data_IF_789642602661
#
_entry.id   IF_789642602661
#
_cell.length_a   1.000
_cell.length_b   1.000
_cell.length_c   1.000
_cell.angle_alpha   90.00
_cell.angle_beta   90.00
_cell.angle_gamma   90.00
#
_symmetry.space_group_name_H-M   'P 1'
#
loop_
_entity.id
_entity.type
_entity.pdbx_description
1 polymer ?
#
# COMPACT_ATOMS: atom_id res chain seq x y z
N UNK A 1 -21.73 28.17 -6.81
CA UNK A 1 -21.86 27.74 -9.06
C UNK A 1 -21.05 26.90 -9.04
N UNK A 2 -20.66 26.03 -9.23
CA UNK A 2 -20.08 25.65 -9.76
C UNK A 2 -20.04 25.63 -11.67
N UNK A 3 -18.72 26.07 -12.29
CA UNK A 3 -18.80 25.57 -13.20
C UNK A 3 -18.17 24.42 -14.49
N UNK A 4 -19.26 24.06 -15.06
CA UNK A 4 -18.61 23.11 -15.61
C UNK A 4 -17.84 23.28 -17.05
N UNK A 5 -16.84 22.26 -16.18
CA UNK A 5 -15.18 22.68 -17.50
C UNK A 5 -16.00 21.68 -18.52
N UNK A 6 -15.70 22.06 -19.59
CA UNK A 6 -16.55 21.48 -21.07
C UNK A 6 -15.74 20.82 -21.31
N UNK A 7 -16.17 19.17 -22.17
CA UNK A 7 -14.53 18.33 -23.00
C UNK A 7 -13.82 18.87 -23.94
N UNK A 8 -14.23 19.63 -23.88
CA UNK A 8 -13.37 20.52 -25.51
C UNK A 8 -12.29 21.34 -24.43
N UNK A 9 -12.56 21.92 -23.38
CA UNK A 9 -11.18 23.12 -22.35
C UNK A 9 -10.46 21.58 -22.22
N UNK A 10 -10.80 20.45 -21.86
CA UNK A 10 -10.02 19.68 -21.18
C UNK A 10 -9.22 19.16 -22.15
N UNK A 11 -9.42 18.77 -23.52
CA UNK A 11 -8.38 18.36 -24.83
C UNK A 11 -7.75 19.25 -24.74
N UNK A 12 -8.27 20.68 -24.62
CA UNK A 12 -7.30 21.67 -25.09
C UNK A 12 -5.73 22.01 -24.12
N UNK A 13 -6.04 21.56 -22.60
CA UNK A 13 -5.17 21.53 -22.06
C UNK A 13 -4.10 20.87 -21.61
N UNK A 14 -4.55 19.45 -22.33
CA UNK A 14 -3.21 18.22 -22.84
C UNK A 14 -3.07 18.36 -23.44
N UNK A 15 -3.05 19.05 -25.01
CA UNK A 15 -2.12 19.57 -25.99
C UNK A 15 -1.14 20.72 -25.85
N UNK A 16 -1.64 21.72 -24.88
CA UNK A 16 -0.49 22.52 -24.72
C UNK A 16 0.49 22.38 -24.21
N UNK A 17 0.67 20.70 -23.43
CA UNK A 17 2.29 20.42 -22.90
C UNK A 17 2.96 19.55 -23.68
N UNK A 18 3.17 19.68 -24.62
CA UNK A 18 3.32 19.10 -25.91
C UNK A 18 4.32 19.99 -26.71
N UNK A 19 3.73 21.35 -26.46
CA UNK A 19 4.44 22.50 -27.43
C UNK A 19 5.27 23.60 -26.93
N UNK A 20 5.64 22.97 -25.45
CA UNK A 20 7.16 24.00 -25.06
C UNK A 20 8.50 23.55 -25.11
N UNK A 21 9.06 22.36 -26.00
CA UNK A 21 10.02 21.93 -26.13
C UNK A 21 11.37 22.44 -27.29
N UNK A 22 10.34 23.92 -27.68
CA UNK A 22 11.05 24.44 -29.17
C UNK A 22 11.50 25.63 -29.16
N UNK A 23 11.31 26.19 -27.75
CA UNK A 23 11.99 27.76 -28.13
C UNK A 23 12.61 28.26 -26.40
N UNK A 24 13.71 27.77 -26.39
CA UNK A 24 14.85 28.55 -25.35
C UNK A 24 16.26 28.00 -25.73
N UNK A 25 16.37 28.38 -27.08
CA UNK A 25 18.01 28.69 -27.04
C UNK A 25 18.01 29.90 -27.05
N UNK A 26 18.82 30.60 -26.02
CA UNK A 26 19.78 31.56 -26.02
C UNK A 26 20.31 31.88 -24.69
N UNK A 27 21.24 31.63 -23.73
CA UNK A 27 21.52 32.17 -22.72
C UNK A 27 22.63 31.12 -21.89
N UNK A 28 23.86 31.41 -22.11
CA UNK A 28 25.11 30.58 -21.02
C UNK A 28 24.32 29.64 -20.36
N UNK A 29 24.64 28.61 -20.22
CA UNK A 29 24.59 27.72 -18.87
C UNK A 29 26.01 26.16 -19.78
N UNK A 30 26.88 25.80 -19.40
CA UNK A 30 27.76 24.74 -19.62
C UNK A 30 26.53 23.86 -20.24
N UNK A 31 26.99 22.90 -21.59
CA UNK A 31 26.20 21.95 -22.20
C UNK A 31 27.22 21.11 -21.42
N UNK A 32 26.09 20.01 -20.49
CA UNK A 32 26.46 18.62 -20.32
C UNK A 32 26.72 17.66 -21.94
N UNK A 33 27.61 17.50 -21.80
CA UNK A 33 27.89 16.73 -23.12
C UNK A 33 27.02 15.27 -22.90
N UNK A 34 25.36 15.40 -24.08
CA UNK A 34 25.10 14.48 -24.26
C UNK A 34 25.90 13.12 -25.04
N UNK A 35 26.48 12.45 -24.14
CA UNK A 35 27.13 10.74 -24.62
C UNK A 35 26.25 10.76 -25.55
N UNK A 36 26.50 10.39 -26.83
CA UNK A 36 26.12 9.96 -27.80
C UNK A 36 25.17 8.27 -28.19
N UNK A 37 25.26 7.52 -26.97
CA UNK A 37 24.28 6.93 -26.51
C UNK A 37 23.43 6.51 -25.61
N UNK A 38 22.61 7.38 -25.30
CA UNK A 38 21.50 7.49 -24.26
C UNK A 38 20.24 7.41 -25.38
N UNK A 39 20.04 6.14 -24.33
CA UNK A 39 18.83 5.41 -24.79
C UNK A 39 17.55 5.88 -24.37
N UNK A 40 16.76 6.09 -25.33
CA UNK A 40 14.91 6.54 -24.90
C UNK A 40 14.72 6.69 -23.41
N UNK A 41 14.45 7.45 -23.21
CA UNK A 41 13.88 7.20 -21.79
C UNK A 41 12.86 6.22 -21.32
N UNK A 42 13.00 4.97 -20.18
CA UNK A 42 11.91 4.47 -19.38
C UNK A 42 11.16 5.15 -18.85
N UNK A 43 9.30 5.42 -19.07
CA UNK A 43 8.66 6.04 -18.13
C UNK A 43 8.44 5.04 -17.41
N UNK A 44 8.09 5.59 -16.02
CA UNK A 44 8.07 5.10 -14.23
C UNK A 44 7.35 6.05 -13.76
N UNK A 45 6.17 5.71 -13.64
CA UNK A 45 5.08 5.87 -12.25
C UNK A 45 5.38 5.64 -11.30
N UNK A 46 6.46 6.35 -10.58
CA UNK A 46 6.33 6.16 -8.86
C UNK A 46 5.54 6.87 -8.23
N UNK A 47 5.27 5.94 -7.11
CA UNK A 47 4.22 6.03 -5.66
C UNK A 47 4.84 7.29 -4.99
N UNK A 48 5.75 7.42 -5.38
CA UNK A 48 6.67 8.86 -4.57
C UNK A 48 6.94 9.51 -5.35
N UNK A 49 7.38 10.69 -4.43
CA UNK A 49 8.16 12.09 -5.29
C UNK A 49 9.56 11.90 -5.17
N UNK A 50 10.38 10.88 -4.02
CA UNK A 50 11.60 11.19 -3.59
C UNK A 50 11.76 9.75 -4.22
N UNK A 51 12.34 9.16 -5.49
CA UNK A 51 12.92 8.15 -6.32
C UNK A 51 14.45 7.76 -6.61
N UNK A 52 15.53 8.82 -6.05
CA UNK A 52 16.20 9.69 -6.57
C UNK A 52 17.24 8.20 -6.16
N UNK A 53 17.54 7.73 -4.74
CA UNK A 53 17.97 6.55 -4.30
C UNK A 53 17.74 5.33 -5.25
N UNK A 54 16.26 5.15 -5.94
CA UNK A 54 16.86 3.98 -6.74
C UNK A 54 16.95 3.79 -8.21
N UNK A 55 17.20 5.27 -8.85
CA UNK A 55 17.51 5.50 -9.97
C UNK A 55 19.14 5.65 -9.85
N UNK A 56 19.51 6.59 -9.05
CA UNK A 56 20.89 5.94 -8.52
C UNK A 56 21.20 4.35 -8.50
N UNK A 57 20.76 3.74 -8.30
CA UNK A 57 20.61 2.16 -8.09
C UNK A 57 20.89 1.67 -9.06
N UNK A 58 19.41 2.19 -9.91
CA UNK A 58 19.92 1.04 -11.35
C UNK A 58 20.93 2.16 -12.40
N UNK A 59 21.25 3.13 -12.00
CA UNK A 59 22.44 4.08 -12.89
C UNK A 59 23.79 3.19 -12.26
N UNK A 60 23.92 2.50 -11.44
CA UNK A 60 24.94 1.76 -10.67
C UNK A 60 25.59 0.59 -11.48
N UNK A 61 24.24 0.18 -11.90
CA UNK A 61 23.95 -1.07 -12.15
C UNK A 61 23.91 -1.37 -13.51
N UNK A 62 23.44 -0.63 -14.23
CA UNK A 62 23.34 0.05 -15.68
C UNK A 62 22.88 1.53 -16.23
N UNK A 63 23.87 2.16 -16.16
CA UNK A 63 24.65 3.38 -16.57
C UNK A 63 24.00 3.97 -17.57
N UNK A 64 23.65 3.20 -18.88
CA UNK A 64 23.09 3.08 -20.49
C UNK A 64 21.43 3.87 -19.72
N UNK A 65 21.14 2.67 -18.97
CA UNK A 65 19.62 3.08 -18.57
C UNK A 65 19.06 4.65 -18.38
N UNK A 66 17.77 5.05 -19.10
CA UNK A 66 17.25 6.52 -18.36
C UNK A 66 16.22 6.31 -17.66
N UNK A 67 15.82 6.75 -17.22
CA UNK A 67 14.43 6.74 -16.25
C UNK A 67 13.39 8.32 -16.06
N UNK A 68 12.65 8.31 -16.76
CA UNK A 68 11.84 9.48 -16.81
C UNK A 68 10.63 9.28 -15.76
N UNK A 69 10.32 9.84 -14.37
CA UNK A 69 9.43 9.63 -13.74
C UNK A 69 8.16 10.65 -14.11
N UNK A 70 6.71 9.59 -14.53
CA UNK A 70 5.79 10.23 -14.56
C UNK A 70 5.04 10.10 -13.23
N UNK A 71 4.57 11.92 -12.98
CA UNK A 71 4.12 11.96 -11.55
C UNK A 71 2.15 11.48 -11.71
N UNK A 72 1.92 11.10 -10.59
CA UNK A 72 0.27 10.94 -10.32
C UNK A 72 -0.01 12.59 -10.85
N UNK A 73 -1.37 12.48 -11.46
CA UNK A 73 -2.12 13.60 -11.74
C UNK A 73 -3.29 13.19 -10.72
N UNK A 74 -3.95 14.55 -9.96
CA UNK A 74 -5.06 13.99 -9.05
C UNK A 74 -4.61 14.17 -7.16
N UNK A 75 -6.01 13.96 -6.81
CA UNK A 75 -5.79 13.39 -5.04
C UNK A 75 -6.33 12.07 -4.70
N UNK A 76 -6.02 11.42 -6.18
CA UNK A 76 -6.55 9.71 -5.61
C UNK A 76 -5.56 9.00 -6.60
N UNK A 77 -4.61 8.55 -6.50
CA UNK A 77 -3.97 7.53 -6.98
C UNK A 77 -3.99 6.57 -7.75
N UNK A 78 -5.35 5.62 -6.91
CA UNK A 78 -6.23 4.68 -7.14
C UNK A 78 -6.94 5.18 -8.93
N UNK A 79 -7.68 6.27 -8.66
CA UNK A 79 -8.62 6.79 -9.62
C UNK A 79 -7.80 7.19 -11.01
N UNK A 80 -6.58 7.81 -10.69
CA UNK A 80 -5.51 8.34 -11.87
C UNK A 80 -5.34 7.01 -12.68
N UNK A 81 -4.66 5.60 -11.97
CA UNK A 81 -4.17 4.68 -12.97
C UNK A 81 -5.10 3.78 -13.05
N UNK A 82 -6.36 3.64 -12.56
CA UNK A 82 -7.58 2.86 -13.49
C UNK A 82 -7.98 3.91 -14.49
N UNK A 83 -7.73 5.17 -14.69
CA UNK A 83 -7.81 6.14 -15.79
C UNK A 83 -6.92 6.12 -16.70
N UNK A 84 -5.71 5.64 -16.45
CA UNK A 84 -4.81 5.58 -17.17
C UNK A 84 -5.17 4.07 -17.90
N UNK A 85 -5.72 2.95 -17.11
CA UNK A 85 -5.48 1.63 -17.35
C UNK A 85 -6.70 1.47 -18.22
N UNK A 86 -8.01 2.60 -18.44
CA UNK A 86 -8.91 2.38 -19.17
C UNK A 86 -8.56 2.74 -20.52
N UNK A 87 -7.59 4.07 -20.67
CA UNK A 87 -7.12 4.85 -21.85
C UNK A 87 -6.09 4.00 -22.23
N UNK A 88 -5.40 2.99 -22.06
CA UNK A 88 -4.30 2.45 -22.30
C UNK A 88 -3.17 3.04 -22.92
N UNK A 89 -3.09 4.08 -21.61
CA UNK A 89 -1.90 5.18 -21.87
C UNK A 89 -1.09 5.22 -20.74
N UNK A 90 -0.60 3.83 -20.25
CA UNK A 90 0.38 3.67 -18.86
C UNK A 90 1.43 4.11 -19.48
N UNK A 91 2.49 3.92 -18.56
CA UNK A 91 4.01 4.40 -18.36
C UNK A 91 4.34 3.08 -18.99
N UNK A 92 5.99 3.19 -18.94
CA UNK A 92 6.34 1.86 -19.20
C UNK A 92 6.56 0.35 -17.96
N UNK A 93 7.01 1.47 -17.47
CA UNK A 93 6.50 1.07 -15.39
C UNK A 93 6.13 1.58 -15.05
N UNK A 94 4.48 0.56 -14.94
CA UNK A 94 3.61 0.71 -13.87
C UNK A 94 3.17 0.48 -12.55
N UNK A 95 2.57 1.31 -11.40
CA UNK A 95 2.92 1.16 -9.89
C UNK A 95 2.07 1.24 -9.56
N UNK A 96 0.90 -0.13 -8.98
CA UNK A 96 -0.46 -0.34 -8.81
C UNK A 96 -0.06 -0.24 -7.38
N UNK A 97 -1.73 0.16 -6.73
CA UNK A 97 -1.80 -0.24 -4.87
C UNK A 97 -2.90 -1.74 -4.79
N UNK A 98 -3.36 -1.74 -5.74
CA UNK A 98 -4.44 -2.94 -5.80
C UNK A 98 -4.46 -3.65 -6.79
N UNK A 99 -4.58 -4.85 -7.18
CA UNK A 99 -4.81 -5.70 -8.02
C UNK A 99 -6.33 -6.60 -7.96
N UNK A 100 -6.94 -6.17 -8.66
CA UNK A 100 -8.27 -7.13 -8.97
C UNK A 100 -8.14 -7.74 -10.49
N UNK A 101 -7.85 -8.84 -10.64
CA UNK A 101 -7.42 -9.54 -12.26
C UNK A 101 -9.23 -9.22 -12.99
N UNK A 102 -9.81 -9.63 -12.13
CA UNK A 102 -11.71 -9.49 -12.76
C UNK A 102 -11.91 -8.06 -13.31
N UNK A 103 -11.27 -6.74 -12.59
CA UNK A 103 -11.68 -5.15 -12.73
C UNK A 103 -11.15 -4.82 -14.09
N UNK A 104 -9.67 -5.22 -13.66
CA UNK A 104 -8.44 -4.16 -14.42
C UNK A 104 -7.97 -4.94 -15.63
N UNK A 105 -8.38 -6.07 -16.28
CA UNK A 105 -8.35 -7.11 -17.24
C UNK A 105 -6.26 -6.71 -17.86
N UNK A 106 -5.52 -7.20 -16.36
CA UNK A 106 -4.31 -7.01 -16.32
C UNK A 106 -3.53 -7.47 -18.00
N UNK A 107 -4.00 -8.64 -18.08
CA UNK A 107 -4.10 -9.37 -19.15
C UNK A 107 -3.77 -8.76 -20.68
N UNK A 108 -4.55 -7.95 -20.81
CA UNK A 108 -4.61 -6.51 -22.04
C UNK A 108 -3.49 -5.50 -22.19
N UNK A 109 -3.06 -5.36 -20.95
CA UNK A 109 -2.38 -4.17 -20.80
C UNK A 109 -0.98 -4.37 -20.10
N UNK A 110 -0.69 -5.24 -19.62
CA UNK A 110 0.98 -5.53 -19.04
C UNK A 110 1.03 -6.82 -19.88
N UNK A 111 2.56 -6.79 -19.97
CA UNK A 111 3.29 -7.91 -20.32
C UNK A 111 3.54 -8.88 -19.04
N UNK A 112 3.21 -10.17 -19.82
CA UNK A 112 3.73 -11.41 -19.00
C UNK A 112 4.97 -11.65 -18.58
N UNK A 113 5.05 -11.63 -16.89
CA UNK A 113 6.80 -11.83 -16.61
C UNK A 113 6.85 -12.79 -16.12
N UNK A 114 6.56 -14.19 -16.60
CA UNK A 114 6.28 -15.58 -15.96
C UNK A 114 7.59 -16.08 -16.32
N UNK A 115 8.58 -15.72 -17.53
CA UNK A 115 9.35 -16.32 -18.13
C UNK A 115 10.85 -15.34 -17.76
N UNK A 116 10.51 -14.41 -17.17
CA UNK A 116 11.76 -13.88 -16.74
C UNK A 116 12.64 -14.13 -15.33
N UNK A 117 13.68 -14.33 -15.47
CA UNK A 117 14.65 -14.59 -14.38
C UNK A 117 14.75 -13.96 -12.98
N UNK A 118 14.35 -12.46 -12.39
CA UNK A 118 13.66 -11.75 -11.54
C UNK A 118 12.87 -12.38 -10.74
N UNK A 119 11.90 -13.43 -11.15
CA UNK A 119 10.93 -13.65 -11.07
C UNK A 119 11.25 -14.82 -9.99
N UNK A 120 12.26 -15.31 -10.11
CA UNK A 120 13.25 -16.15 -8.80
C UNK A 120 13.50 -15.55 -7.97
N UNK A 121 13.55 -14.53 -7.76
CA UNK A 121 13.90 -13.51 -6.49
C UNK A 121 12.80 -14.21 -5.59
N UNK A 122 11.44 -14.06 -5.93
CA UNK A 122 10.27 -13.88 -4.80
C UNK A 122 9.93 -15.37 -4.37
N UNK A 123 9.65 -15.48 -3.43
CA UNK A 123 9.06 -17.22 -3.10
C UNK A 123 7.48 -17.22 -3.54
N UNK A 124 7.41 -18.18 -3.72
CA UNK A 124 6.03 -18.47 -4.67
C UNK A 124 4.95 -18.07 -4.17
N UNK A 125 4.99 -18.62 -2.38
CA UNK A 125 3.18 -18.29 -2.08
C UNK A 125 2.83 -16.64 -1.88
N UNK A 126 4.69 -15.60 -2.52
CA UNK A 126 3.93 -14.30 -2.75
C UNK A 126 3.61 -14.19 -4.35
N UNK A 127 3.69 -15.00 -5.38
CA UNK A 127 3.80 -15.07 -6.76
C UNK A 127 2.22 -15.75 -6.54
N UNK A 128 1.55 -16.28 -5.80
CA UNK A 128 0.25 -16.71 -5.75
C UNK A 128 -0.63 -15.70 -5.77
N UNK A 129 -0.48 -14.95 -5.40
CA UNK A 129 -1.56 -13.60 -5.30
C UNK A 129 -1.18 -12.43 -6.50
N UNK A 130 -0.53 -12.81 -7.24
CA UNK A 130 -0.69 -12.35 -8.98
C UNK A 130 -0.50 -12.72 -9.76
N UNK A 131 -1.03 -14.54 -9.38
CA UNK A 131 -1.06 -15.04 -10.27
C UNK A 131 -2.33 -15.04 -10.98
N UNK A 132 -2.57 -14.84 -12.51
CA UNK A 132 -3.69 -15.21 -13.05
C UNK A 132 -3.92 -15.71 -14.88
N UNK A 133 -4.38 -17.11 -14.54
CA UNK A 133 -4.37 -18.36 -15.43
C UNK A 133 -3.06 -18.71 -16.16
N UNK A 134 -1.83 -19.05 -15.52
CA UNK A 134 -0.69 -19.37 -15.80
C UNK A 134 0.48 -17.97 -15.92
N UNK A 135 -0.01 -16.92 -15.61
CA UNK A 135 0.82 -15.44 -15.66
C UNK A 135 1.33 -15.02 -14.98
N UNK A 136 1.59 -14.46 -14.62
CA UNK A 136 2.84 -12.98 -13.70
C UNK A 136 2.47 -11.92 -14.55
N UNK A 137 1.92 -10.85 -14.23
CA UNK A 137 1.70 -9.51 -14.45
C UNK A 137 1.61 -8.46 -13.64
N UNK A 138 1.92 -8.70 -12.61
CA UNK A 138 2.83 -7.93 -11.44
C UNK A 138 3.75 -8.35 -10.38
N UNK A 139 4.52 -7.75 -10.26
CA UNK A 139 5.32 -8.21 -8.64
C UNK A 139 5.02 -7.51 -7.98
N UNK A 140 5.18 -7.99 -6.67
CA UNK A 140 5.12 -7.40 -5.71
C UNK A 140 5.92 -6.59 -5.45
N UNK A 141 5.84 -5.68 -4.16
CA UNK A 141 6.69 -4.76 -3.60
C UNK A 141 6.90 -5.31 -2.85
N UNK A 142 7.64 -4.65 -1.65
CA UNK A 142 7.80 -4.53 0.31
C UNK A 142 6.24 -4.88 0.77
N UNK A 143 6.24 -5.42 1.73
CA UNK A 143 4.76 -5.55 2.25
C UNK A 143 4.88 -4.43 3.73
N UNK A 144 3.45 -4.12 3.82
CA UNK A 144 3.52 -3.77 5.16
C UNK A 144 2.86 -4.79 5.93
N UNK A 145 3.36 -4.27 7.64
CA UNK A 145 2.74 -5.26 8.93
C UNK A 145 1.64 -4.44 9.41
N UNK A 146 0.57 -4.96 9.22
CA UNK A 146 -0.42 -4.58 9.86
C UNK A 146 -0.55 -5.36 12.00
N UNK A 147 -0.73 -4.03 12.28
CA UNK A 147 -0.98 -4.94 13.96
C UNK A 147 -1.72 -3.93 14.70
N UNK A 148 -0.78 -3.88 15.78
CA UNK A 148 -1.45 -2.82 16.77
C UNK A 148 -0.84 -2.10 17.51
N UNK A 149 -0.38 -1.01 17.24
CA UNK A 149 0.99 0.15 17.61
C UNK A 149 0.86 0.63 19.44
N UNK A 150 1.47 0.40 19.94
CA UNK A 150 1.49 0.15 21.16
C UNK A 150 2.58 1.44 22.07
N UNK A 151 2.11 2.19 23.16
CA UNK A 151 3.08 2.93 23.63
C UNK A 151 4.36 2.24 24.59
N UNK A 152 5.28 1.59 24.56
CA UNK A 152 6.46 1.20 25.15
C UNK A 152 6.39 1.84 26.62
N UNK A 153 6.58 3.28 26.86
CA UNK A 153 6.50 4.65 27.65
C UNK A 153 5.24 4.49 28.70
N UNK A 154 4.14 4.31 28.09
CA UNK A 154 3.33 4.22 28.96
C UNK A 154 2.66 2.92 29.96
N UNK A 155 3.11 1.94 28.83
CA UNK A 155 2.83 0.09 29.56
C UNK A 155 4.22 0.34 30.96
N UNK A 156 5.10 0.94 30.52
CA UNK A 156 6.24 0.92 31.71
C UNK A 156 6.05 2.09 32.56
N UNK A 157 5.32 3.29 32.80
CA UNK A 157 5.44 4.51 33.80
C UNK A 157 4.59 3.66 34.82
N UNK A 158 2.73 3.26 33.68
CA UNK A 158 2.07 2.53 34.98
C UNK A 158 2.42 0.83 34.85
N UNK A 159 3.42 -0.08 34.85
CA UNK A 159 3.54 -0.87 35.07
C UNK A 159 2.29 -2.43 34.39
N UNK A 160 1.84 -1.74 33.09
CA UNK A 160 1.10 -2.14 32.42
C UNK A 160 1.91 -3.69 31.69
N UNK A 161 1.24 -4.31 31.56
CA UNK A 161 1.64 -5.26 30.85
C UNK A 161 1.02 -5.72 29.69
N UNK A 162 1.62 -5.97 27.91
CA UNK A 162 0.93 -6.19 26.75
C UNK A 162 0.15 -6.96 27.01
N UNK A 163 -1.37 -6.96 26.62
CA UNK A 163 -2.10 -8.11 26.40
C UNK A 163 -1.58 -9.19 25.37
N UNK A 164 -1.86 -10.60 25.32
CA UNK A 164 -1.74 -11.42 24.63
C UNK A 164 -3.26 -12.09 24.31
N UNK A 165 -4.51 -11.77 25.13
CA UNK A 165 -5.35 -12.41 25.16
C UNK A 165 -6.41 -11.10 24.70
N UNK A 166 -8.00 -11.61 24.22
CA UNK A 166 -9.07 -10.59 24.79
C UNK A 166 -9.37 -10.40 26.07
N UNK A 167 -9.43 -11.11 26.76
CA UNK A 167 -9.31 -11.24 28.27
C UNK A 167 -8.23 -10.16 28.84
N UNK A 168 -7.18 -10.19 29.04
CA UNK A 168 -6.15 -9.22 29.30
C UNK A 168 -6.31 -8.15 28.58
N UNK A 169 -6.55 -8.02 27.34
CA UNK A 169 -6.54 -6.47 26.97
C UNK A 169 -7.87 -5.97 27.33
N UNK A 170 -9.07 -6.81 27.77
CA UNK A 170 -10.32 -5.87 28.04
C UNK A 170 -9.64 -5.79 30.08
N UNK A 171 -9.03 -6.31 30.58
CA UNK A 171 -8.64 -6.07 31.82
C UNK A 171 -7.67 -4.90 31.79
N UNK A 172 -6.78 -4.39 30.62
CA UNK A 172 -5.90 -3.67 30.41
C UNK A 172 -6.90 -2.30 30.04
N UNK A 173 -8.10 -2.42 29.57
CA UNK A 173 -8.86 -1.52 28.62
C UNK A 173 -9.28 -0.50 30.35
N UNK A 174 -9.81 -1.21 30.75
CA UNK A 174 -10.20 -0.87 32.49
C UNK A 174 -9.34 0.18 33.17
N UNK A 175 -7.91 -0.71 33.13
CA UNK A 175 -6.87 0.02 34.23
C UNK A 175 -6.23 1.37 33.62
N UNK A 176 -6.37 1.63 31.64
CA UNK A 176 -5.81 2.49 30.73
C UNK A 176 -7.80 3.38 31.73
N UNK A 177 -8.35 2.98 31.54
CA UNK A 177 -9.09 4.39 31.37
C UNK A 177 -9.47 4.95 33.08
N UNK A 178 -9.66 3.82 34.19
CA UNK A 178 -8.79 4.42 35.41
C UNK A 178 -7.92 5.63 35.59
N UNK A 179 -7.09 5.36 34.61
CA UNK A 179 -5.80 6.32 34.54
C UNK A 179 -6.08 7.65 33.64
N UNK A 180 -7.12 7.44 32.74
CA UNK A 180 -7.74 8.74 31.92
C UNK A 180 -6.59 8.69 31.03
N UNK A 181 -5.95 7.69 30.27
CA UNK A 181 -5.54 7.92 28.99
C UNK A 181 -6.58 7.53 28.15
N UNK A 182 -6.25 7.61 26.74
CA UNK A 182 -7.36 7.04 25.69
C UNK A 182 -6.81 5.79 25.75
N UNK A 183 -7.78 4.44 25.01
CA UNK A 183 -7.01 3.09 24.92
C UNK A 183 -6.83 2.81 23.63
N UNK A 184 -7.18 3.71 22.69
CA UNK A 184 -6.53 3.71 21.07
C UNK A 184 -7.69 4.62 20.45
N UNK A 185 -6.74 4.98 19.41
CA UNK A 185 -7.06 5.72 18.20
C UNK A 185 -7.17 4.93 16.86
N UNK A 186 -8.40 4.39 16.44
CA UNK A 186 -8.75 4.04 15.43
C UNK A 186 -8.17 5.28 14.17
N UNK A 187 -6.92 4.94 13.26
CA UNK A 187 -7.69 5.85 12.05
C UNK A 187 -8.50 5.25 11.08
N UNK A 188 -9.62 5.99 11.60
CA UNK A 188 -11.18 5.94 10.50
C UNK A 188 -11.60 7.05 9.56
N UNK A 189 -10.56 8.06 9.54
CA UNK A 189 -11.08 9.47 8.25
C UNK A 189 -11.56 8.44 6.90
N UNK A 190 -10.40 7.90 6.57
CA UNK A 190 -11.01 6.99 5.43
C UNK A 190 -11.94 6.01 5.30
N UNK A 191 -12.77 6.42 4.26
CA UNK A 191 -13.64 5.25 3.83
C UNK A 191 -13.30 3.99 3.57
N UNK A 192 -13.62 2.76 4.37
CA UNK A 192 -12.90 1.49 4.03
C UNK A 192 -11.70 1.24 5.53
N UNK A 193 -11.74 2.01 6.00
CA UNK A 193 -10.50 1.30 6.81
C UNK A 193 -11.17 1.03 8.45
N UNK A 194 -12.64 1.06 8.56
CA UNK A 194 -13.67 0.70 9.53
C UNK A 194 -13.48 -0.81 8.84
N UNK A 195 -13.68 -1.19 7.85
CA UNK A 195 -13.84 -2.47 7.24
C UNK A 195 -12.61 -3.44 7.17
N UNK A 196 -11.28 -2.40 6.99
CA UNK A 196 -10.08 -3.12 6.94
C UNK A 196 -9.97 -3.60 8.72
N UNK A 197 -10.07 -2.88 9.55
CA UNK A 197 -9.54 -2.99 11.09
C UNK A 197 -11.00 -4.27 11.28
N UNK A 198 -12.20 -4.29 10.58
CA UNK A 198 -12.81 -5.58 11.06
C UNK A 198 -12.15 -7.16 10.28
N UNK A 199 -11.88 -6.86 8.69
CA UNK A 199 -10.86 -8.07 8.46
C UNK A 199 -9.73 -8.56 8.96
N UNK A 200 -8.76 -7.46 9.37
CA UNK A 200 -7.95 -7.53 10.05
C UNK A 200 -7.60 -8.29 11.50
N UNK A 201 -8.94 -7.84 12.09
CA UNK A 201 -9.39 -8.42 13.44
C UNK A 201 -9.98 -9.98 12.82
N UNK A 202 -10.82 -10.10 12.17
CA UNK A 202 -11.77 -11.29 11.83
C UNK A 202 -10.38 -12.31 11.44
N UNK A 203 -9.10 -12.03 10.73
CA UNK A 203 -8.12 -12.71 10.26
C UNK A 203 -7.81 -14.05 11.49
N UNK A 204 -7.64 -13.19 12.85
CA UNK A 204 -7.20 -14.12 14.13
C UNK A 204 -8.00 -15.28 14.04
N UNK A 205 -9.22 -15.16 14.00
CA UNK A 205 -10.54 -16.10 14.73
C UNK A 205 -11.26 -16.97 13.61
N UNK A 206 -10.88 -16.10 12.19
CA UNK A 206 -11.76 -17.25 11.15
C UNK A 206 -10.84 -16.64 9.89
N UNK A 207 -10.68 -15.56 9.24
CA UNK A 207 -10.18 -15.52 8.05
C UNK A 207 -8.82 -15.96 7.53
N UNK A 208 -7.89 -15.87 8.63
CA UNK A 208 -6.65 -16.44 8.55
C UNK A 208 -6.68 -18.20 8.43
N UNK A 209 -8.07 -18.96 8.82
CA UNK A 209 -7.86 -20.47 9.24
C UNK A 209 -8.75 -20.88 7.61
N UNK A 210 -7.99 -22.36 7.51
CA UNK A 210 -8.46 -22.58 6.39
C UNK A 210 -10.06 -22.40 5.98
N UNK A 211 -10.79 -22.92 6.68
CA UNK A 211 -12.71 -22.30 6.51
C UNK A 211 -12.48 -20.55 6.06
N UNK A 212 -11.84 -19.94 6.43
CA UNK A 212 -12.33 -18.81 6.52
C UNK A 212 -11.38 -18.37 4.67
N UNK A 213 -10.65 -19.05 4.47
CA UNK A 213 -9.27 -19.04 3.24
C UNK A 213 -10.68 -19.37 2.21
N UNK A 214 -11.40 -20.80 2.31
CA UNK A 214 -12.31 -21.28 1.61
C UNK A 214 -13.98 -20.38 0.93
N UNK A 215 -14.08 -19.60 2.17
CA UNK A 215 -14.88 -18.74 2.40
C UNK A 215 -14.49 -17.42 1.04
N UNK A 216 -13.38 -17.19 1.51
CA UNK A 216 -13.01 -15.82 0.62
C UNK A 216 -13.07 -16.38 -0.80
N UNK A 217 -12.79 -17.23 -1.01
CA UNK A 217 -12.46 -17.96 -2.75
C UNK A 217 -14.41 -17.79 -2.63
N UNK A 218 -15.13 -18.79 -2.12
CA UNK A 218 -16.57 -18.58 -2.62
C UNK A 218 -17.09 -16.87 -2.62
N UNK A 219 -16.95 -16.75 -1.41
CA UNK A 219 -17.39 -14.89 -1.38
C UNK A 219 -16.92 -14.11 -2.74
N UNK A 220 -15.95 -14.25 -3.37
CA UNK A 220 -15.08 -13.60 -4.25
C UNK A 220 -16.00 -13.88 -5.87
N UNK A 221 -16.23 -15.02 -5.68
CA UNK A 221 -16.89 -15.96 -6.64
C UNK A 221 -18.67 -15.81 -6.52
N UNK A 222 -19.10 -15.07 -5.54
CA UNK A 222 -20.64 -14.93 -5.45
C UNK A 222 -21.19 -16.36 -4.81
N UNK A 223 -20.22 -17.28 -4.18
CA UNK A 223 -21.31 -18.57 -3.86
C UNK A 223 -21.51 -17.98 -2.26
N UNK A 224 -20.83 -17.40 -1.89
CA UNK A 224 -20.93 -16.45 -0.25
C UNK A 224 -21.37 -15.58 -0.10
N UNK A 225 -21.69 -15.76 1.26
CA UNK A 225 -22.45 -14.10 1.52
C UNK A 225 -22.26 -13.91 3.39
N UNK A 226 -21.61 -13.05 3.97
CA UNK A 226 -21.36 -12.40 4.90
C UNK A 226 -22.37 -13.15 6.06
N UNK A 227 -23.77 -12.55 5.98
CA UNK A 227 -25.13 -13.01 6.42
C UNK A 227 -25.52 -14.48 6.44
N UNK A 228 -24.79 -15.48 5.85
CA UNK A 228 -25.06 -17.14 5.99
C UNK A 228 -23.83 -17.67 6.82
N UNK A 229 -22.76 -17.06 6.70
CA UNK A 229 -21.44 -17.53 7.14
C UNK A 229 -21.27 -17.75 8.60
N UNK A 230 -21.43 -18.53 9.73
CA UNK A 230 -21.18 -18.75 10.87
C UNK A 230 -20.36 -18.06 11.41
N UNK A 231 -19.04 -18.72 11.07
CA UNK A 231 -17.06 -17.77 10.95
C UNK A 231 -17.49 -16.45 11.08
N UNK A 232 -18.02 -15.80 9.72
CA UNK A 232 -18.07 -14.94 9.83
C UNK A 232 -18.58 -13.77 10.71
N UNK A 233 -19.79 -13.75 11.30
CA UNK A 233 -21.12 -14.26 12.03
C UNK A 233 -20.22 -13.81 13.16
N UNK A 234 -19.48 -14.91 13.42
CA UNK A 234 -19.00 -14.63 15.03
C UNK A 234 -17.34 -13.48 15.14
N UNK A 235 -17.27 -13.46 13.92
CA UNK A 235 -15.81 -12.57 13.58
C UNK A 235 -16.50 -11.29 14.20
N UNK A 236 -17.35 -10.99 13.22
CA UNK A 236 -18.55 -9.60 13.54
C UNK A 236 -18.91 -9.28 15.15
N UNK A 237 -19.34 -10.34 15.94
CA UNK A 237 -19.34 -10.43 17.18
C UNK A 237 -18.24 -10.01 18.28
N UNK A 238 -16.92 -10.70 17.88
CA UNK A 238 -15.86 -10.30 18.35
C UNK A 238 -15.21 -8.76 17.97
N UNK A 239 -15.05 -8.40 16.50
CA UNK A 239 -15.38 -7.20 16.69
C UNK A 239 -16.38 -5.79 17.33
N UNK A 240 -17.42 -6.47 17.84
CA UNK A 240 -18.14 -5.88 18.31
C UNK A 240 -17.16 -5.46 19.82
N UNK A 241 -16.96 -6.50 20.30
CA UNK A 241 -16.33 -6.74 21.50
C UNK A 241 -15.78 -5.72 22.04
N UNK A 242 -14.62 -5.82 20.37
CA UNK A 242 -13.24 -4.43 20.91
C UNK A 242 -13.92 -2.97 20.27
N UNK A 243 -15.14 -2.94 19.76
CA UNK A 243 -15.62 -1.38 19.83
C UNK A 243 -16.16 -1.16 21.65
N UNK A 244 -16.53 -2.15 22.35
CA UNK A 244 -17.39 -2.05 23.70
C UNK A 244 -16.42 -1.90 24.63
N UNK A 245 -15.18 -2.50 24.82
CA UNK A 245 -13.89 -2.01 25.63
C UNK A 245 -13.33 -0.86 24.75
N UNK A 246 -13.26 0.23 24.30
CA UNK A 246 -12.90 1.37 23.46
C UNK A 246 -11.72 1.21 22.43
N UNK A 247 -11.57 0.04 22.08
CA UNK A 247 -10.46 -0.24 21.14
C UNK A 247 -11.04 0.37 19.49
N UNK A 248 -12.33 0.09 19.26
CA UNK A 248 -13.17 1.30 18.05
C UNK A 248 -13.74 1.84 18.46
N UNK A 249 -13.33 3.13 18.85
CA UNK A 249 -14.13 4.59 18.74
C UNK A 249 -14.47 5.21 18.06
N UNK A 250 -15.07 5.93 18.06
CA UNK A 250 -15.98 6.93 17.21
C UNK A 250 -14.88 8.12 17.57
N UNK A 251 -14.35 8.46 18.44
CA UNK A 251 -13.53 9.43 17.97
C UNK A 251 -12.38 9.81 17.33
N UNK A 252 -12.24 8.85 16.53
CA UNK A 252 -11.14 8.94 15.33
C UNK A 252 -12.19 9.50 14.27
N UNK A 253 -13.26 9.67 13.97
CA UNK A 253 -13.45 9.90 12.43
C UNK A 253 -13.33 11.30 12.17
N UNK A 254 -13.35 11.90 13.10
CA UNK A 254 -12.98 13.50 12.77
C UNK A 254 -11.03 14.36 12.80
N UNK A 255 -10.60 12.47 13.18
CA UNK A 255 -9.04 13.07 13.13
C UNK A 255 -8.16 12.77 11.76
N UNK A 256 -7.37 13.98 11.90
CA UNK A 256 -6.39 13.18 10.55
C UNK A 256 -5.30 12.45 11.51
N UNK A 257 -4.70 11.83 10.18
CA UNK A 257 -3.67 10.61 10.82
C UNK A 257 -2.24 11.47 11.61
N UNK A 258 -2.27 12.81 11.11
CA UNK A 258 -0.95 13.30 11.50
C UNK A 258 -1.69 13.64 13.22
N UNK A 259 -2.68 14.08 13.51
CA UNK A 259 -3.17 14.15 14.45
C UNK A 259 -3.17 13.22 16.01
N UNK A 260 -3.74 11.60 15.25
CA UNK A 260 -3.29 10.37 15.65
C UNK A 260 -2.42 10.55 16.54
N UNK A 261 -1.45 10.29 15.21
CA UNK A 261 -0.10 10.28 15.90
C UNK A 261 0.53 11.37 17.16
N UNK A 262 0.17 12.35 16.47
CA UNK A 262 0.55 13.49 17.34
C UNK A 262 0.16 12.79 19.19
N UNK A 263 -1.14 12.59 19.12
CA UNK A 263 -1.56 12.41 20.63
C UNK A 263 -1.04 11.21 20.69
N UNK A 264 -0.20 10.11 20.05
CA UNK A 264 -0.03 8.73 20.62
C UNK A 264 1.69 9.30 21.06
N UNK A 265 2.33 10.44 20.61
CA UNK A 265 4.11 10.80 20.95
C UNK A 265 3.66 11.72 22.24
N UNK A 266 2.50 12.64 22.53
CA UNK A 266 1.94 13.30 23.27
C UNK A 266 2.22 12.17 24.31
N UNK A 267 1.81 11.27 24.86
CA UNK A 267 1.30 10.48 25.58
C UNK A 267 0.12 9.97 26.22
N UNK A 268 -0.70 10.55 25.19
CA UNK A 268 -2.41 10.36 25.66
C UNK A 268 -2.97 9.22 24.99
N UNK A 269 -2.40 8.61 24.38
CA UNK A 269 -2.85 7.00 23.55
C UNK A 269 -2.10 6.03 23.84
N UNK A 270 -2.61 4.57 24.36
CA UNK A 270 -1.75 3.75 24.46
C UNK A 270 -1.81 2.85 23.02
N UNK A 271 -3.07 2.73 22.55
CA UNK A 271 -2.74 2.08 21.33
C UNK A 271 -3.33 2.74 20.22
N UNK A 272 -2.79 2.35 18.84
CA UNK A 272 -3.32 3.28 17.52
C UNK A 272 -3.40 1.99 16.39
N UNK A 273 -4.18 1.68 15.80
CA UNK A 273 -4.94 1.00 14.60
C UNK A 273 -4.52 1.98 13.57
N UNK A 274 -3.86 1.37 12.62
CA UNK A 274 -3.45 1.95 11.41
C UNK A 274 -2.52 2.24 11.00
N UNK A 275 -2.00 3.24 9.96
CA UNK A 275 -0.45 2.82 9.46
C UNK A 275 0.34 3.50 10.45
N UNK A 276 1.40 2.92 10.47
CA UNK A 276 2.77 3.07 11.53
C UNK A 276 3.52 3.63 11.34
N UNK A 277 3.53 4.78 10.04
CA UNK A 277 4.87 4.80 9.57
C UNK A 277 4.89 6.76 9.77
N UNK A 278 3.75 7.19 10.24
CA UNK A 278 3.81 8.28 10.87
C UNK A 278 4.05 9.09 12.13
N UNK A 279 3.63 7.67 13.11
CA UNK A 279 4.70 7.80 14.46
C UNK A 279 6.04 7.99 14.32
N UNK A 280 6.70 7.26 13.23
CA UNK A 280 8.07 7.44 13.31
C UNK A 280 8.68 9.48 13.22
N UNK A 281 7.63 9.30 11.73
CA UNK A 281 8.04 10.77 11.28
C UNK A 281 7.78 11.99 12.25
N UNK A 282 6.51 11.89 13.23
CA UNK A 282 6.45 12.89 14.20
C UNK A 282 7.11 12.57 15.50
N UNK A 283 7.81 12.08 15.30
CA UNK A 283 8.47 11.82 16.89
C UNK A 283 10.16 11.65 16.85
N UNK A 284 10.26 10.88 15.41
CA UNK A 284 11.87 10.94 15.55
C UNK A 284 12.56 9.90 16.36
N UNK A 285 11.71 9.14 17.18
CA UNK A 285 11.85 7.87 18.38
C UNK A 285 11.11 6.78 18.08
N UNK A 286 11.43 5.75 17.11
CA UNK A 286 11.00 4.84 16.75
C UNK A 286 11.05 3.94 18.18
N UNK A 287 11.81 3.39 19.22
CA UNK A 287 12.36 2.21 20.32
C UNK A 287 11.25 3.06 20.99
N UNK A 288 10.34 3.95 21.51
CA UNK A 288 9.26 3.99 22.30
C UNK A 288 7.87 3.18 21.85
N UNK A 289 7.87 2.92 20.69
CA UNK A 289 7.00 2.30 20.47
C UNK A 289 6.84 0.80 19.76
N UNK A 290 6.03 0.07 19.97
CA UNK A 290 5.94 -1.80 19.88
C UNK A 290 4.78 -1.85 18.70
N UNK A 291 4.86 -3.16 18.20
CA UNK A 291 3.66 -3.32 17.07
C UNK A 291 3.23 -4.97 17.78
N UNK A 292 2.54 -4.79 17.92
CA UNK A 292 1.79 -6.23 19.07
C UNK A 292 0.40 -6.93 17.75
N UNK A 293 0.44 -8.70 17.44
CA UNK A 293 -0.36 -9.08 16.89
C UNK A 293 -2.20 -8.03 16.85
N UNK A 294 -2.95 -8.99 15.95
CA UNK A 294 -4.62 -8.46 16.38
C UNK A 294 -4.84 -10.23 17.10
N UNK A 295 -5.56 -9.73 18.56
CA UNK A 295 -5.41 -11.12 19.13
C UNK A 295 -6.56 -12.07 18.64
N UNK A 296 -6.52 -13.28 18.84
CA UNK A 296 -7.68 -13.97 18.90
C UNK A 296 -8.05 -14.31 20.18
N UNK A 297 -9.87 -14.52 20.36
CA UNK A 297 -11.18 -14.25 20.79
C UNK A 297 -10.27 -15.25 22.68
N UNK A 298 -9.34 -16.23 22.31
CA UNK A 298 -8.88 -17.40 23.33
C UNK A 298 -7.28 -16.62 23.40
N UNK A 299 -6.73 -16.09 22.57
CA UNK A 299 -4.98 -15.67 22.57
C UNK A 299 -4.41 -16.91 21.81
N UNK A 300 -4.96 -18.00 21.45
CA UNK A 300 -4.16 -19.17 20.41
C UNK A 300 -3.53 -18.70 19.32
N UNK A 301 -4.38 -17.74 18.37
CA UNK A 301 -4.00 -17.74 17.29
C UNK A 301 -4.13 -15.82 17.06
N UNK A 302 -3.41 -15.51 17.78
CA UNK A 302 -3.14 -13.88 17.28
C UNK A 302 -2.15 -13.84 16.00
N UNK A 303 -2.49 -13.09 14.96
CA UNK A 303 -1.93 -12.37 13.58
C UNK A 303 -1.42 -11.14 13.77
N UNK A 304 -0.10 -11.27 12.60
CA UNK A 304 0.13 -9.95 12.31
C UNK A 304 -0.35 -10.26 10.21
N UNK A 305 -1.17 -8.84 9.76
CA UNK A 305 -1.66 -9.45 8.40
C UNK A 305 -0.49 -8.23 7.72
N UNK A 306 0.25 -8.63 6.82
CA UNK A 306 1.10 -8.86 5.58
C UNK A 306 0.13 -8.22 4.43
N UNK A 307 0.32 -7.20 4.14
CA UNK A 307 -0.37 -6.73 3.06
C UNK A 307 0.66 -5.94 1.44
N UNK A 308 0.58 -6.39 0.83
CA UNK A 308 1.91 -6.04 -0.29
C UNK A 308 1.89 -4.21 -0.48
N UNK A 309 2.72 -3.87 -0.09
CA UNK A 309 2.68 -2.17 -0.19
C UNK A 309 2.33 -1.63 -1.91
N UNK A 310 2.73 -2.43 -2.86
CA UNK A 310 2.55 -1.60 -4.43
C UNK A 310 2.98 -3.22 -5.29
N UNK A 311 2.17 -3.06 -6.45
CA UNK A 311 2.75 -4.11 -7.25
C UNK A 311 3.15 -2.77 -8.34
N UNK A 312 4.10 -4.22 -9.45
CA UNK A 312 5.11 -3.18 -10.26
C UNK A 312 4.64 -4.30 -11.57
N UNK A 313 4.03 -3.93 -12.91
CA UNK A 313 4.08 -4.33 -14.04
C UNK A 313 4.94 -3.15 -15.18
N UNK A 314 4.86 -4.43 -16.50
CA UNK A 314 5.17 -4.01 -17.32
C UNK A 314 4.55 -3.57 -18.48
N UNK A 315 4.26 -2.13 -18.86
CA UNK A 315 2.97 -1.69 -20.20
C UNK A 315 3.41 -2.80 -21.05
N UNK A 316 2.56 -3.95 -21.67
CA UNK A 316 2.37 -4.69 -23.02
C UNK A 316 2.76 -3.91 -24.29
N UNK A 317 2.90 -2.83 -24.62
CA UNK A 317 3.62 -1.77 -25.93
C UNK A 317 4.66 -2.22 -25.86
N UNK A 318 5.64 -2.41 -24.40
CA UNK A 318 7.22 -2.46 -24.53
C UNK A 318 7.25 -3.69 -25.81
N UNK A 319 6.63 -4.31 -26.00
CA UNK A 319 7.12 -5.58 -27.00
C UNK A 319 7.30 -5.20 -28.43
N UNK A 320 6.62 -3.69 -28.71
CA UNK A 320 7.18 -2.90 -30.05
C UNK A 320 8.09 -2.26 -29.83
N UNK A 321 9.07 -2.33 -29.04
CA UNK A 321 10.08 -1.59 -28.70
C UNK A 321 10.86 -2.70 -28.22
N UNK A 322 12.10 -3.31 -28.92
CA UNK A 322 12.85 -4.40 -27.82
C UNK A 322 13.95 -3.47 -26.87
N UNK A 323 14.92 -2.35 -27.42
CA UNK A 323 15.70 -1.85 -27.21
C UNK A 323 15.23 -1.02 -25.51
N UNK A 324 13.69 -0.80 -25.68
CA UNK A 324 12.95 -0.37 -24.34
C UNK A 324 12.21 -1.25 -23.52
N UNK A 325 11.79 -2.14 -24.12
CA UNK A 325 11.77 -3.09 -23.28
C UNK A 325 13.04 -4.09 -22.68
N UNK A 326 14.34 -4.18 -23.11
CA UNK A 326 15.27 -4.21 -22.56
C UNK A 326 15.07 -3.52 -21.27
N UNK A 327 15.48 -2.46 -21.48
CA UNK A 327 15.90 -0.97 -20.58
C UNK A 327 14.69 -1.42 -19.08
N UNK A 328 13.38 -1.45 -19.93
CA UNK A 328 12.41 -1.79 -18.52
C UNK A 328 12.85 -2.61 -18.05
N UNK A 329 13.27 -4.21 -18.47
CA UNK A 329 13.03 -5.45 -17.55
C UNK A 329 14.67 -4.97 -16.94
N UNK A 330 15.45 -4.48 -16.98
CA UNK A 330 16.63 -3.98 -15.79
C UNK A 330 16.44 -3.42 -15.46
N UNK A 331 15.38 -2.28 -15.19
CA UNK A 331 14.64 -1.45 -14.25
C UNK A 331 14.18 -2.67 -13.24
N UNK A 332 13.32 -3.21 -13.89
CA UNK A 332 12.29 -4.46 -12.70
C UNK A 332 13.23 -5.27 -12.66
N UNK A 333 14.93 -5.95 -13.10
CA UNK A 333 15.71 -6.25 -12.19
C UNK A 333 15.97 -5.97 -10.71
N UNK A 334 16.51 -4.24 -10.62
CA UNK A 334 16.24 -3.31 -9.91
C UNK A 334 15.43 -3.42 -8.86
N UNK A 335 14.27 -3.42 -9.23
CA UNK A 335 12.72 -3.50 -8.39
C UNK A 335 12.64 -4.95 -7.42
N UNK A 336 13.36 -5.81 -8.00
CA UNK A 336 13.22 -7.28 -7.72
C UNK A 336 14.10 -7.42 -6.49
N UNK A 337 14.99 -6.60 -6.54
CA UNK A 337 15.79 -6.78 -5.38
C UNK A 337 15.51 -6.29 -3.74
N UNK A 338 16.14 -6.89 -2.97
CA UNK A 338 16.12 -6.14 -1.58
C UNK A 338 16.54 -4.90 -1.51
N UNK A 339 17.15 -4.11 -2.54
CA UNK A 339 17.70 -2.93 -2.65
C UNK A 339 17.07 -1.96 -3.53
N UNK A 340 16.33 -2.35 -4.47
CA UNK A 340 15.65 -1.98 -5.17
C UNK A 340 13.68 -1.57 -4.48
N UNK A 341 13.83 -2.20 -3.39
CA UNK A 341 11.87 -2.55 -2.43
C UNK A 341 12.14 -1.75 -1.14
#
# INVERSE_FOLDING_TARGET
MIKKISRRSFLQACSVAAATAALTACGGGKAESKTADAHEAVTFMAPYKEIEAFIEQVHSVYPEVNIEIVPYSGDNTTTCLQNMFAAGDLPDVCTLTYYDPRIDLVSDKLLDLSGYDFTDNYVESRLQDVFDNGAIYLLPSTYNCFGITYNKTLLREHGWELPSSFAELEELAAKVKEAGVDLCLPQIQYPGYGFQYLCNIAEADFLGTLDGRMWQRDYLSGKANVSNTPGMMQAMAYVQKWKDIGMLNDSGDALDDNVTWQRMAEGNTLFLIGNTNGIVEADGNADQYGLMPFLSEDGTQNVFVLNVNRFYGLNKKLEQDPQKLEDALKVMRVLSTVAGT
#
